data_IF_473532445203
#
_entry.id   IF_473532445203
#
_cell.length_a   1.000
_cell.length_b   1.000
_cell.length_c   1.000
_cell.angle_alpha   90.00
_cell.angle_beta   90.00
_cell.angle_gamma   90.00
#
_symmetry.space_group_name_H-M   'P 1'
#
loop_
_entity.id
_entity.type
_entity.pdbx_description
1 polymer ?
#
# COMPACT_ATOMS: atom_id res chain seq x y z
N UNK A 1 46.45 48.84 59.95
CA UNK A 1 48.16 48.85 60.11
C UNK A 1 48.50 48.11 58.25
N UNK A 2 49.60 48.94 58.41
CA UNK A 2 50.61 48.85 57.24
C UNK A 2 49.89 48.47 55.74
N UNK A 3 50.03 50.00 55.19
CA UNK A 3 50.45 50.52 53.67
C UNK A 3 51.18 49.62 52.73
N UNK A 4 50.86 49.66 51.17
CA UNK A 4 51.99 49.97 50.18
C UNK A 4 52.26 48.73 49.90
N UNK A 5 52.18 48.62 48.24
CA UNK A 5 52.97 48.65 47.54
C UNK A 5 52.70 47.91 45.52
N UNK A 6 53.04 49.15 45.38
CA UNK A 6 52.68 48.72 43.37
C UNK A 6 54.11 47.87 43.08
N UNK A 7 53.99 47.39 41.81
CA UNK A 7 55.06 47.60 40.55
C UNK A 7 54.10 46.04 39.79
N UNK A 8 54.22 47.02 38.41
CA UNK A 8 54.13 46.35 36.94
C UNK A 8 55.58 45.48 36.77
N UNK A 9 55.58 44.96 35.95
CA UNK A 9 56.63 44.09 35.00
C UNK A 9 55.59 43.27 33.78
N UNK A 10 56.17 43.46 32.64
CA UNK A 10 55.92 42.59 31.12
C UNK A 10 57.11 41.60 31.09
N UNK A 11 56.29 40.79 30.98
CA UNK A 11 57.21 39.42 30.27
C UNK A 11 56.63 39.11 28.64
N UNK A 12 57.23 39.39 27.67
CA UNK A 12 57.34 39.05 26.55
C UNK A 12 57.83 37.15 26.45
N UNK A 13 57.20 36.40 26.16
CA UNK A 13 57.99 34.85 25.67
C UNK A 13 57.37 34.55 25.10
N UNK A 14 57.81 34.35 23.56
CA UNK A 14 57.75 32.79 22.41
C UNK A 14 56.82 31.81 22.50
N UNK A 15 56.50 31.54 21.46
CA UNK A 15 55.79 30.60 21.07
C UNK A 15 56.27 29.46 20.40
N UNK A 16 56.47 28.10 20.71
CA UNK A 16 57.51 27.49 20.60
C UNK A 16 56.42 26.37 19.14
N UNK A 17 56.87 26.61 17.92
CA UNK A 17 56.47 25.92 16.83
C UNK A 17 56.27 24.18 16.91
N UNK A 18 54.95 23.95 16.67
CA UNK A 18 54.72 22.41 16.99
C UNK A 18 54.77 22.38 15.10
N UNK A 19 56.41 21.25 15.13
CA UNK A 19 55.84 20.24 13.70
C UNK A 19 54.74 19.32 13.38
N UNK A 20 53.87 19.57 13.17
CA UNK A 20 53.16 18.27 12.86
C UNK A 20 53.36 17.35 11.43
N UNK A 21 54.39 16.25 12.20
CA UNK A 21 54.28 14.91 11.73
C UNK A 21 53.32 14.61 10.77
N UNK A 22 52.63 14.97 8.99
CA UNK A 22 51.58 14.29 8.55
C UNK A 22 52.39 12.45 8.50
N UNK A 23 51.92 12.08 9.17
CA UNK A 23 51.86 10.47 8.60
C UNK A 23 50.69 10.22 7.47
N UNK A 24 50.84 9.99 6.23
CA UNK A 24 50.38 9.61 5.15
C UNK A 24 49.51 8.30 5.31
N UNK A 25 48.38 8.27 4.87
CA UNK A 25 48.02 6.96 5.48
C UNK A 25 47.99 6.08 4.16
N UNK A 26 49.19 5.16 3.94
CA UNK A 26 49.23 4.21 2.89
C UNK A 26 48.11 3.50 2.84
N UNK A 27 46.97 3.72 2.79
CA UNK A 27 45.33 2.58 2.18
C UNK A 27 45.61 2.64 1.21
N UNK A 28 45.68 1.57 0.55
CA UNK A 28 45.78 1.18 -1.14
C UNK A 28 44.25 0.80 -0.86
N UNK A 29 43.64 1.68 -1.74
CA UNK A 29 42.32 2.23 -2.44
C UNK A 29 42.10 0.98 -3.29
N UNK A 30 41.21 -0.32 -2.95
CA UNK A 30 40.71 -1.08 -3.63
C UNK A 30 40.15 -0.27 -5.35
N UNK A 31 40.58 -1.01 -6.21
CA UNK A 31 40.21 -0.37 -7.99
C UNK A 31 38.50 -0.09 -7.14
N UNK A 32 38.28 0.98 -7.81
CA UNK A 32 36.84 1.00 -8.27
C UNK A 32 35.80 0.10 -8.51
N UNK A 33 35.31 -0.44 -8.44
CA UNK A 33 34.59 -1.59 -8.50
C UNK A 33 33.38 -0.28 -9.40
N UNK A 34 33.41 -1.17 -10.58
CA UNK A 34 33.30 -0.83 -11.69
C UNK A 34 31.25 -0.77 -11.47
N UNK A 35 30.48 0.26 -11.12
CA UNK A 35 29.29 -0.02 -11.30
C UNK A 35 28.51 0.26 -12.15
N UNK A 36 27.99 -0.49 -13.06
CA UNK A 36 27.30 -0.63 -14.47
C UNK A 36 25.60 -0.42 -14.27
N UNK A 37 25.39 -0.32 -13.08
CA UNK A 37 23.54 0.05 -12.53
C UNK A 37 23.54 1.45 -12.66
N UNK A 38 22.52 2.51 -13.17
CA UNK A 38 21.96 3.19 -12.09
C UNK A 38 21.30 3.47 -11.11
N UNK A 39 22.09 3.97 -9.78
CA UNK A 39 21.00 4.23 -8.84
C UNK A 39 19.66 5.10 -9.57
N UNK A 40 18.43 4.58 -9.00
CA UNK A 40 16.95 5.51 -9.27
C UNK A 40 17.37 6.27 -8.16
N UNK A 41 16.58 7.40 -9.25
CA UNK A 41 16.79 9.26 -8.29
C UNK A 41 15.36 8.45 -7.32
N UNK A 42 14.25 7.76 -7.33
CA UNK A 42 13.24 7.18 -6.42
C UNK A 42 13.33 5.97 -6.62
N UNK A 43 13.65 5.33 -5.22
CA UNK A 43 13.32 3.61 -5.01
C UNK A 43 12.09 3.35 -4.80
N UNK A 44 10.80 4.15 -4.89
CA UNK A 44 9.02 4.00 -4.89
C UNK A 44 8.62 3.85 -6.08
N UNK A 45 7.82 3.37 -6.93
CA UNK A 45 7.11 4.15 -8.01
C UNK A 45 5.58 3.74 -7.50
N UNK A 46 5.03 4.75 -7.50
CA UNK A 46 3.39 5.36 -7.30
C UNK A 46 2.47 4.95 -8.54
N UNK A 47 1.26 4.47 -8.44
CA UNK A 47 0.31 3.86 -9.62
C UNK A 47 -1.17 3.60 -8.70
N UNK A 48 -1.57 3.73 -10.31
CA UNK A 48 -3.05 3.03 -9.64
C UNK A 48 -3.65 1.73 -10.61
N UNK A 49 -4.72 1.14 -9.97
CA UNK A 49 -4.94 -0.26 -10.99
C UNK A 49 -5.97 0.48 -12.29
N UNK A 50 -5.23 -0.62 -13.10
CA UNK A 50 -5.11 -0.20 -14.66
C UNK A 50 -4.48 0.67 -15.42
N UNK A 51 -3.31 1.70 -14.70
CA UNK A 51 -2.75 2.40 -15.22
C UNK A 51 -1.44 1.57 -15.73
N UNK A 52 -0.76 2.01 -16.33
CA UNK A 52 1.05 1.50 -16.94
C UNK A 52 2.07 2.46 -15.79
N UNK A 53 2.83 1.01 -15.64
CA UNK A 53 3.69 1.73 -14.44
C UNK A 53 5.23 1.33 -15.37
N UNK A 54 6.35 2.04 -15.21
CA UNK A 54 7.89 2.12 -15.53
C UNK A 54 8.19 1.72 -14.24
N UNK A 55 9.29 0.77 -14.06
CA UNK A 55 10.21 0.59 -13.06
C UNK A 55 11.76 0.78 -13.54
N UNK A 56 12.33 2.18 -13.45
CA UNK A 56 13.61 2.30 -13.91
C UNK A 56 14.85 1.47 -13.84
N UNK A 57 15.49 1.00 -15.00
CA UNK A 57 16.69 0.38 -14.96
C UNK A 57 17.82 0.68 -15.63
N UNK A 58 18.47 1.30 -15.23
CA UNK A 58 19.22 2.38 -16.69
C UNK A 58 20.30 1.81 -16.16
N UNK A 59 21.42 1.22 -17.04
CA UNK A 59 22.98 0.79 -17.40
C UNK A 59 23.34 2.23 -17.42
N UNK A 60 24.99 2.12 -16.58
CA UNK A 60 25.93 3.35 -16.93
C UNK A 60 27.14 2.79 -18.41
N UNK A 61 26.71 1.49 -17.76
CA UNK A 61 28.06 0.66 -19.31
C UNK A 61 27.43 -0.95 -19.65
N UNK A 62 27.63 -1.10 -20.64
CA UNK A 62 27.50 -2.19 -21.27
C UNK A 62 28.68 -3.33 -20.99
N UNK A 63 28.56 -4.24 -20.57
CA UNK A 63 29.54 -5.31 -20.19
C UNK A 63 29.50 -5.97 -21.27
N UNK A 64 31.14 -6.80 -22.07
CA UNK A 64 30.62 -7.89 -23.18
C UNK A 64 29.51 -8.80 -23.19
N UNK A 65 29.57 -9.69 -21.91
CA UNK A 65 28.56 -10.94 -21.87
C UNK A 65 27.70 -10.17 -20.49
N UNK A 66 26.61 -10.19 -20.59
CA UNK A 66 25.71 -9.45 -19.32
C UNK A 66 24.15 -10.25 -19.94
N UNK A 67 23.59 -10.01 -18.98
CA UNK A 67 21.96 -10.59 -18.45
C UNK A 67 21.62 -9.78 -17.61
N UNK A 68 20.37 -9.00 -18.29
CA UNK A 68 19.65 -8.00 -17.09
C UNK A 68 18.55 -9.11 -16.66
N UNK A 69 18.27 -9.38 -15.28
CA UNK A 69 17.06 -10.06 -14.99
C UNK A 69 16.49 -9.51 -14.45
N UNK A 70 14.67 -9.34 -14.40
CA UNK A 70 14.09 -9.13 -13.78
C UNK A 70 13.30 -9.50 -12.95
N UNK A 71 12.98 -9.49 -12.00
CA UNK A 71 12.34 -10.51 -10.68
C UNK A 71 11.78 -9.92 -9.78
N UNK A 72 10.19 -9.95 -9.29
CA UNK A 72 9.27 -9.88 -8.20
C UNK A 72 10.18 -10.45 -6.76
N UNK A 73 10.48 -9.91 -6.03
CA UNK A 73 10.67 -10.30 -4.77
C UNK A 73 9.42 -10.71 -3.45
N UNK A 74 9.69 -11.92 -3.40
CA UNK A 74 8.21 -12.40 -2.87
C UNK A 74 8.93 -12.04 -0.64
N UNK A 75 7.76 -11.45 -0.55
CA UNK A 75 8.23 -10.85 1.23
C UNK A 75 8.57 -12.02 2.31
N UNK A 76 7.65 -13.36 1.95
CA UNK A 76 7.67 -14.20 2.94
C UNK A 76 9.21 -15.25 3.06
N UNK A 77 9.86 -15.58 1.76
CA UNK A 77 10.80 -16.65 1.52
C UNK A 77 12.18 -16.18 1.46
N UNK A 78 11.76 -14.57 0.79
CA UNK A 78 13.18 -13.83 0.09
C UNK A 78 13.50 -14.25 -1.10
N UNK A 79 12.22 -15.43 -1.61
CA UNK A 79 11.94 -15.89 -3.07
C UNK A 79 12.35 -14.57 -4.01
N UNK A 80 12.24 -15.13 -5.52
CA UNK A 80 12.58 -14.75 -6.42
C UNK A 80 11.88 -15.03 -7.62
N UNK A 81 10.43 -14.84 -7.70
CA UNK A 81 9.38 -15.02 -9.22
C UNK A 81 10.26 -13.64 -10.19
N UNK A 82 10.66 -14.56 -11.31
CA UNK A 82 11.40 -14.51 -12.58
C UNK A 82 10.52 -13.56 -13.47
N UNK A 83 10.54 -12.30 -13.88
CA UNK A 83 9.68 -12.00 -15.05
C UNK A 83 9.98 -11.93 -15.99
N UNK A 84 11.54 -11.31 -16.64
CA UNK A 84 11.99 -10.86 -17.56
C UNK A 84 13.96 -11.19 -17.82
N UNK A 85 14.02 -11.93 -18.63
CA UNK A 85 15.40 -12.39 -18.60
C UNK A 85 15.75 -11.58 -19.93
N UNK A 86 16.59 -10.56 -20.39
CA UNK A 86 17.66 -9.95 -21.41
C UNK A 86 19.09 -9.62 -21.65
N UNK A 87 19.61 -10.15 -22.58
CA UNK A 87 21.03 -10.18 -22.88
C UNK A 87 21.16 -8.48 -24.08
N UNK A 88 20.32 -7.59 -24.10
CA UNK A 88 19.95 -6.39 -24.65
C UNK A 88 19.47 -6.71 -26.15
N UNK A 89 19.73 -7.73 -27.07
CA UNK A 89 19.04 -8.08 -28.42
C UNK A 89 17.71 -8.81 -28.05
N UNK A 90 17.86 -9.86 -26.96
CA UNK A 90 16.91 -10.85 -27.24
C UNK A 90 16.46 -10.71 -25.34
N UNK A 91 14.94 -10.71 -25.37
CA UNK A 91 14.94 -11.32 -23.90
C UNK A 91 13.59 -12.12 -24.20
N UNK A 92 13.40 -13.16 -22.84
CA UNK A 92 12.50 -13.64 -22.65
C UNK A 92 11.30 -13.64 -21.55
N UNK A 93 10.17 -13.47 -21.80
CA UNK A 93 9.19 -13.64 -20.52
C UNK A 93 8.87 -14.63 -19.75
N UNK A 94 8.54 -14.47 -18.34
CA UNK A 94 8.09 -15.58 -17.62
C UNK A 94 7.03 -15.47 -16.54
N UNK A 95 6.30 -16.67 -15.24
CA UNK A 95 5.52 -16.06 -14.96
C UNK A 95 4.18 -15.53 -15.50
N UNK A 96 3.33 -14.97 -14.52
CA UNK A 96 1.47 -14.92 -15.09
C UNK A 96 2.10 -13.38 -15.45
N UNK A 97 2.86 -12.75 -14.97
CA UNK A 97 2.82 -11.31 -15.62
C UNK A 97 3.26 -10.97 -16.80
N UNK A 98 3.87 -12.08 -17.33
CA UNK A 98 4.70 -12.23 -18.61
C UNK A 98 3.64 -11.64 -19.76
N UNK A 99 2.24 -11.36 -20.04
CA UNK A 99 1.47 -10.77 -21.23
C UNK A 99 1.27 -9.24 -21.33
N UNK A 100 1.54 -9.29 -19.68
CA UNK A 100 1.58 -7.16 -19.27
C UNK A 100 2.81 -6.91 -19.43
N UNK A 101 4.16 -7.52 -19.42
CA UNK A 101 4.69 -6.60 -19.15
C UNK A 101 6.22 -6.73 -20.37
N UNK A 102 6.58 -5.37 -20.62
CA UNK A 102 7.83 -5.17 -22.28
C UNK A 102 8.66 -4.57 -21.58
N UNK A 103 9.74 -4.36 -21.90
CA UNK A 103 11.06 -3.83 -21.44
C UNK A 103 11.01 -2.86 -22.66
N UNK A 104 11.23 -1.16 -21.50
CA UNK A 104 10.80 0.25 -22.66
C UNK A 104 11.75 0.22 -23.37
N UNK A 105 12.99 0.00 -23.21
CA UNK A 105 14.24 -0.18 -24.81
C UNK A 105 14.26 1.42 -24.96
N UNK A 106 13.84 2.26 -24.04
CA UNK A 106 14.22 3.91 -24.96
C UNK A 106 15.48 4.10 -25.48
N UNK A 107 16.53 3.42 -25.24
CA UNK A 107 17.93 3.56 -25.65
C UNK A 107 18.68 2.54 -25.34
N UNK A 108 19.42 1.92 -25.93
CA UNK A 108 20.17 0.73 -25.95
C UNK A 108 20.80 0.35 -24.32
N UNK A 109 20.79 1.45 -23.56
CA UNK A 109 21.42 1.61 -21.95
C UNK A 109 19.96 1.23 -21.14
N UNK A 110 18.41 1.06 -21.67
CA UNK A 110 17.58 1.79 -21.06
C UNK A 110 16.92 -0.12 -20.53
N UNK A 111 16.91 -0.48 -19.83
CA UNK A 111 16.25 -2.13 -19.15
C UNK A 111 15.15 -1.73 -18.33
N UNK A 112 14.60 -0.44 -18.45
CA UNK A 112 13.63 -0.87 -17.89
C UNK A 112 11.95 -1.12 -17.94
N UNK A 113 11.86 -1.70 -16.85
CA UNK A 113 10.67 -2.85 -16.65
C UNK A 113 9.09 -1.98 -16.81
N UNK A 114 8.65 -2.22 -18.19
CA UNK A 114 6.59 -1.77 -18.12
C UNK A 114 6.00 -2.64 -18.18
N UNK A 115 5.31 -2.36 -17.14
CA UNK A 115 3.90 -3.09 -16.48
C UNK A 115 2.41 -2.55 -17.23
N UNK A 116 1.67 -3.12 -17.82
CA UNK A 116 0.43 -1.93 -18.46
C UNK A 116 -0.30 -2.83 -17.38
N UNK A 117 -1.74 -1.98 -17.63
CA UNK A 117 -3.11 -2.75 -16.98
C UNK A 117 -2.67 -3.11 -15.44
N UNK A 118 -2.01 -2.35 -14.66
CA UNK A 118 -1.33 -2.87 -13.19
C UNK A 118 -2.65 -3.34 -12.32
N UNK A 119 -2.51 -5.05 -11.91
CA UNK A 119 -3.47 -5.18 -11.15
C UNK A 119 -3.24 -5.05 -9.22
N UNK A 120 -4.18 -5.20 -8.95
CA UNK A 120 -3.77 -5.56 -6.96
C UNK A 120 -2.69 -5.69 -6.55
N UNK A 121 -2.31 -7.18 -7.17
CA UNK A 121 -1.50 -8.05 -6.84
C UNK A 121 -0.35 -7.73 -6.92
N UNK A 122 -0.12 -7.00 -8.10
CA UNK A 122 1.09 -6.02 -8.85
C UNK A 122 2.24 -5.56 -7.75
N UNK A 123 1.55 -5.04 -6.66
CA UNK A 123 2.29 -3.99 -5.42
C UNK A 123 3.32 -5.14 -4.84
N UNK A 124 4.60 -4.03 -4.84
CA UNK A 124 5.44 -4.89 -3.74
C UNK A 124 6.78 -4.76 -4.53
N UNK A 125 7.79 -5.42 -4.26
CA UNK A 125 9.26 -5.15 -4.27
C UNK A 125 9.98 -5.94 -5.83
N UNK A 126 10.45 -4.68 -6.66
CA UNK A 126 11.20 -6.02 -7.43
C UNK A 126 12.44 -5.59 -7.98
N UNK A 127 12.97 -6.39 -8.50
CA UNK A 127 14.38 -6.09 -8.86
C UNK A 127 15.31 -6.40 -9.83
N UNK A 128 15.96 -5.74 -10.30
CA UNK A 128 16.72 -5.59 -11.43
C UNK A 128 18.02 -5.80 -11.30
N UNK A 129 18.47 -7.09 -11.20
CA UNK A 129 19.62 -7.51 -11.36
C UNK A 129 20.34 -7.45 -12.74
N UNK A 130 21.83 -6.96 -12.66
CA UNK A 130 22.65 -7.20 -13.77
C UNK A 130 23.90 -8.23 -13.56
N UNK A 131 24.02 -9.52 -14.35
CA UNK A 131 24.74 -10.46 -14.39
C UNK A 131 25.98 -10.88 -15.84
N UNK A 132 26.99 -10.03 -15.44
CA UNK A 132 28.21 -10.48 -16.65
C UNK A 132 29.32 -11.04 -16.05
N UNK A 133 29.21 -12.95 -14.87
CA UNK A 133 29.99 -13.83 -15.17
C UNK A 133 30.51 -13.72 -13.70
N UNK A 134 31.09 -12.63 -13.50
CA UNK A 134 32.18 -12.19 -12.42
C UNK A 134 31.83 -11.32 -11.29
N UNK A 135 30.91 -10.04 -11.23
CA UNK A 135 29.87 -9.56 -10.31
C UNK A 135 28.31 -9.81 -10.30
N UNK A 136 27.42 -9.71 -9.86
CA UNK A 136 26.24 -9.35 -9.51
C UNK A 136 25.87 -7.86 -9.24
N UNK A 137 25.28 -7.21 -9.58
CA UNK A 137 24.58 -5.70 -9.53
C UNK A 137 23.60 -5.67 -9.68
N UNK A 138 22.29 -5.05 -8.45
CA UNK A 138 21.61 -5.06 -8.13
C UNK A 138 20.58 -3.78 -7.73
N UNK A 139 19.65 -3.46 -8.79
CA UNK A 139 18.75 -2.51 -7.94
C UNK A 139 17.02 -2.50 -7.50
N UNK A 140 17.09 -2.66 -6.62
CA UNK A 140 15.71 -2.57 -5.92
C UNK A 140 14.37 -1.64 -6.13
N UNK A 141 13.36 -1.79 -6.64
CA UNK A 141 12.30 -1.21 -6.57
C UNK A 141 11.18 -1.32 -6.02
N UNK A 142 9.99 -0.34 -5.37
CA UNK A 142 9.06 -0.66 -4.80
C UNK A 142 7.75 -0.12 -5.89
N UNK A 143 7.07 -0.70 -6.06
CA UNK A 143 5.50 -0.52 -7.20
C UNK A 143 4.40 -0.38 -5.47
N UNK A 144 4.45 0.77 -5.05
CA UNK A 144 3.25 0.71 -4.98
C UNK A 144 1.77 1.43 -5.31
N UNK A 145 0.30 0.78 -4.61
CA UNK A 145 -0.59 1.50 -5.28
C UNK A 145 -1.14 2.28 -4.73
N UNK A 146 -1.82 3.38 -5.43
CA UNK A 146 -2.75 3.98 -4.51
C UNK A 146 -3.92 3.72 -4.23
N UNK A 147 -4.34 3.53 -2.76
CA UNK A 147 -5.61 2.93 -2.55
C UNK A 147 -6.06 3.40 -1.40
N UNK A 148 -7.23 2.63 -0.95
CA UNK A 148 -7.94 2.48 0.14
C UNK A 148 -7.85 1.58 1.29
N UNK A 149 -7.69 1.35 2.34
CA UNK A 149 -8.11 0.15 2.99
C UNK A 149 -9.45 0.43 4.04
N UNK A 150 -10.20 -0.28 4.09
CA UNK A 150 -11.43 -0.52 5.03
C UNK A 150 -11.50 -1.64 5.96
N UNK A 151 -12.40 -1.91 6.70
CA UNK A 151 -12.27 -2.93 7.86
C UNK A 151 -13.79 -3.84 7.07
N UNK A 152 -13.79 -5.28 6.66
CA UNK A 152 -15.17 -5.87 6.48
C UNK A 152 -15.08 -7.06 7.49
N UNK A 153 -16.56 -7.54 7.84
CA UNK A 153 -17.25 -8.01 8.64
C UNK A 153 -18.46 -8.79 7.90
N UNK A 154 -18.43 -10.19 7.70
CA UNK A 154 -19.36 -10.59 7.17
C UNK A 154 -20.77 -10.46 7.96
N UNK A 155 -21.95 -11.00 6.94
CA UNK A 155 -23.37 -11.14 7.32
C UNK A 155 -23.56 -11.77 8.63
N UNK A 156 -22.60 -13.30 8.83
CA UNK A 156 -22.57 -13.75 9.59
C UNK A 156 -21.78 -13.52 11.27
N UNK A 157 -21.45 -12.15 10.78
CA UNK A 157 -21.04 -11.34 12.12
C UNK A 157 -19.56 -11.37 12.67
N UNK A 158 -19.13 -10.98 13.50
CA UNK A 158 -18.08 -10.27 14.05
C UNK A 158 -16.98 -12.00 14.29
N UNK A 159 -16.01 -11.83 13.88
CA UNK A 159 -14.70 -12.79 13.78
C UNK A 159 -14.93 -14.26 13.69
N UNK A 160 -15.61 -14.46 12.37
CA UNK A 160 -16.45 -15.80 11.63
C UNK A 160 -15.19 -15.82 10.03
N UNK A 161 -14.02 -15.33 9.95
CA UNK A 161 -12.96 -15.27 8.84
C UNK A 161 -12.04 -16.00 9.46
N UNK A 162 -11.63 -17.35 8.96
CA UNK A 162 -10.37 -17.65 8.90
C UNK A 162 -9.65 -16.87 7.51
N UNK A 163 -8.50 -17.43 7.73
CA UNK A 163 -7.09 -16.50 6.43
C UNK A 163 -7.76 -16.65 5.33
N UNK A 164 -8.04 -17.88 4.95
CA UNK A 164 -8.83 -18.25 3.24
C UNK A 164 -9.99 -17.61 2.86
N UNK A 165 -10.58 -17.88 4.41
CA UNK A 165 -12.16 -16.74 3.93
C UNK A 165 -12.21 -15.53 3.98
N UNK A 166 -11.21 -14.36 4.57
CA UNK A 166 -10.79 -13.51 4.70
C UNK A 166 -10.54 -12.60 3.15
N UNK A 167 -9.03 -13.50 2.80
CA UNK A 167 -8.63 -13.16 1.62
C UNK A 167 -9.97 -13.31 0.44
N UNK A 168 -10.53 -14.42 0.42
CA UNK A 168 -11.81 -14.77 -0.81
C UNK A 168 -12.83 -13.63 -0.34
N UNK A 169 -12.83 -13.21 1.11
CA UNK A 169 -14.22 -12.13 1.36
C UNK A 169 -13.76 -10.68 0.59
N UNK A 170 -12.19 -10.30 0.58
CA UNK A 170 -11.81 -9.07 0.06
C UNK A 170 -12.00 -9.21 -1.34
N UNK A 171 -11.29 -10.16 -1.94
CA UNK A 171 -11.39 -10.39 -3.67
C UNK A 171 -12.64 -9.85 -4.15
N UNK A 172 -13.99 -10.85 -3.49
CA UNK A 172 -15.50 -10.70 -3.73
C UNK A 172 -16.49 -9.20 -3.84
N UNK A 173 -15.22 -8.60 -2.75
CA UNK A 173 -15.80 -6.94 -2.34
C UNK A 173 -14.55 -6.12 -3.85
N UNK A 174 -14.16 -6.45 -4.65
CA UNK A 174 -13.28 -6.07 -5.51
C UNK A 174 -12.05 -4.91 -4.62
N UNK A 175 -11.77 -6.17 -4.03
CA UNK A 175 -10.32 -5.61 -3.30
C UNK A 175 -9.76 -7.34 -3.00
N UNK A 176 -8.20 -6.65 -1.70
CA UNK A 176 -7.44 -7.64 -1.76
C UNK A 176 -7.07 -7.52 -0.48
N UNK A 177 -6.99 -9.02 0.29
CA UNK A 177 -6.05 -8.23 1.85
C UNK A 177 -4.89 -6.98 1.85
N UNK A 178 -5.50 -6.24 2.93
CA UNK A 178 -4.40 -5.08 3.16
C UNK A 178 -2.73 -5.48 3.03
N UNK A 179 -2.37 -4.84 3.07
CA UNK A 179 -0.83 -5.00 3.74
C UNK A 179 -0.75 -4.12 4.92
N UNK A 180 -0.08 -4.94 6.05
CA UNK A 180 0.55 -3.89 6.94
C UNK A 180 1.01 -2.39 6.80
N UNK A 181 1.81 -2.08 5.61
CA UNK A 181 2.20 -0.63 5.46
C UNK A 181 1.15 0.04 5.08
N UNK A 182 -0.11 -0.25 4.13
CA UNK A 182 -1.36 0.18 3.99
C UNK A 182 -2.09 0.34 4.78
N UNK A 183 -2.31 -0.69 5.85
CA UNK A 183 -3.29 -0.55 7.11
C UNK A 183 -2.62 0.32 7.89
N UNK A 184 -1.31 0.32 8.47
CA UNK A 184 -0.29 1.40 8.86
C UNK A 184 -0.23 2.97 8.49
N UNK A 185 -0.40 3.27 6.81
CA UNK A 185 -0.96 4.72 6.15
C UNK A 185 -2.48 4.99 6.61
N UNK A 186 -2.93 4.19 6.48
CA UNK A 186 -4.66 4.17 7.11
C UNK A 186 -4.96 4.62 7.87
N UNK A 187 -4.02 4.25 9.35
CA UNK A 187 -4.38 4.48 10.70
C UNK A 187 -3.60 5.81 10.91
N UNK A 188 -2.71 6.24 9.93
CA UNK A 188 -2.76 7.67 9.71
C UNK A 188 -2.84 8.38 9.55
N UNK A 189 -3.41 8.39 8.36
CA UNK A 189 -5.21 9.18 7.99
C UNK A 189 -6.14 8.87 8.80
N UNK A 190 -6.27 8.25 10.20
CA UNK A 190 -7.78 8.82 10.58
C UNK A 190 -8.76 7.31 10.81
N UNK A 191 -8.23 5.83 10.08
CA UNK A 191 -8.61 5.10 10.93
C UNK A 191 -8.36 4.07 12.32
N UNK A 192 -9.82 4.37 12.72
CA UNK A 192 -9.55 4.09 13.87
C UNK A 192 -10.71 2.59 13.79
N UNK A 193 -10.23 1.54 14.08
CA UNK A 193 -11.05 0.20 14.23
C UNK A 193 -10.84 -0.52 15.42
N UNK A 194 -11.60 -1.21 16.27
CA UNK A 194 -11.57 -1.85 17.63
C UNK A 194 -12.03 -3.39 17.36
N UNK A 195 -11.91 -4.07 16.13
CA UNK A 195 -11.78 -5.64 15.47
C UNK A 195 -10.63 -5.82 15.01
N UNK A 196 -10.10 -6.86 15.68
CA UNK A 196 -8.64 -7.53 14.79
C UNK A 196 -9.43 -8.21 13.63
N UNK A 197 -8.37 -7.79 12.37
CA UNK A 197 -8.74 -8.64 10.92
C UNK A 197 -7.08 -9.28 10.78
N UNK A 198 -7.58 -10.02 9.71
CA UNK A 198 -6.74 -10.53 8.45
C UNK A 198 -6.04 -9.38 8.12
N UNK A 199 -4.43 -9.41 7.83
CA UNK A 199 -3.65 -8.41 6.71
C UNK A 199 -2.96 -9.68 6.07
N UNK A 200 -2.45 -9.15 4.73
CA UNK A 200 -2.12 -9.81 3.53
C UNK A 200 -0.66 -10.97 3.87
N UNK A 201 0.13 -10.65 4.76
CA UNK A 201 1.02 -11.91 5.28
C UNK A 201 0.78 -12.79 6.07
N UNK A 202 -1.14 -12.64 6.74
CA UNK A 202 -1.38 -13.78 7.69
C UNK A 202 -1.03 -13.39 8.85
N UNK A 203 -0.48 -12.05 9.60
CA UNK A 203 -1.05 -11.63 10.88
C UNK A 203 -2.37 -10.85 10.98
N UNK A 204 -2.50 -11.07 11.82
CA UNK A 204 -3.66 -9.93 12.55
C UNK A 204 -3.28 -8.89 13.32
N UNK A 205 -4.01 -8.09 12.98
CA UNK A 205 -3.79 -6.35 13.51
C UNK A 205 -5.14 -5.87 13.96
N UNK A 206 -5.34 -4.41 14.48
CA UNK A 206 -6.31 -3.63 14.47
C UNK A 206 -5.73 -2.36 15.15
N UNK A 207 -5.91 -1.27 14.19
CA UNK A 207 -5.80 0.39 14.21
C UNK A 207 -6.23 0.78 15.35
N UNK A 208 -5.36 1.67 16.29
CA UNK A 208 -6.41 2.71 17.66
C UNK A 208 -5.95 3.99 17.42
N UNK A 209 -6.77 5.06 17.02
CA UNK A 209 -6.26 6.16 17.34
C UNK A 209 -6.69 6.47 18.79
N UNK A 210 -7.89 6.31 19.05
CA UNK A 210 -8.57 6.84 20.48
C UNK A 210 -8.43 5.62 21.36
N UNK A 211 -7.79 5.92 22.56
CA UNK A 211 -7.62 4.84 23.45
C UNK A 211 -8.92 4.30 24.65
N UNK A 212 -9.33 3.19 24.58
CA UNK A 212 -10.33 3.07 25.00
C UNK A 212 -10.80 1.92 25.74
N UNK A 213 -10.88 1.54 26.78
CA UNK A 213 -11.71 0.17 27.47
C UNK A 213 -11.93 -1.43 26.14
N UNK A 214 -12.89 -0.96 25.55
CA UNK A 214 -13.16 -2.14 25.09
C UNK A 214 -12.29 -2.75 23.91
N UNK A 215 -11.38 -1.68 23.42
CA UNK A 215 -10.36 -2.25 22.37
C UNK A 215 -8.85 -1.90 23.23
N UNK A 216 -8.64 -2.91 24.18
CA UNK A 216 -7.79 -3.37 25.11
C UNK A 216 -7.10 -2.30 25.72
N UNK A 217 -8.39 -1.85 26.58
CA UNK A 217 -7.74 -0.98 28.05
C UNK A 217 -6.88 0.81 27.26
N UNK A 218 -7.66 1.50 28.29
CA UNK A 218 -6.89 3.23 28.17
C UNK A 218 -5.61 3.60 28.36
N UNK A 219 -5.00 2.36 28.85
CA UNK A 219 -3.30 2.68 28.96
C UNK A 219 -2.85 2.35 28.11
N UNK A 220 -3.11 1.78 27.19
CA UNK A 220 -2.33 1.36 25.77
C UNK A 220 -2.40 2.90 25.04
N UNK A 221 -1.01 2.91 24.66
CA UNK A 221 -1.15 3.76 23.44
C UNK A 221 -1.93 3.66 22.09
N UNK A 222 -1.84 4.70 21.23
CA UNK A 222 -2.69 4.62 20.04
C UNK A 222 -1.31 3.72 19.61
N UNK A 223 -2.08 3.15 18.16
CA UNK A 223 -1.17 2.66 16.81
C UNK A 223 -1.96 1.60 16.54
N UNK A 224 -0.81 0.93 15.28
CA UNK A 224 -1.68 -0.66 14.76
C UNK A 224 -1.27 -1.80 15.51
N UNK A 225 -1.97 -2.04 16.71
CA UNK A 225 -2.16 -3.02 17.64
C UNK A 225 -1.98 -4.62 16.93
N UNK A 226 -0.73 -5.34 17.22
CA UNK A 226 -1.50 -6.58 16.92
C UNK A 226 -1.46 -8.25 17.77
N UNK A 227 -2.03 -9.06 17.21
CA UNK A 227 -2.32 -10.44 17.39
C UNK A 227 -1.11 -11.43 16.76
N UNK A 228 -0.38 -10.73 16.55
CA UNK A 228 0.98 -11.71 15.56
C UNK A 228 0.35 -12.54 14.71
N UNK A 229 1.18 -13.57 14.17
CA UNK A 229 0.91 -14.89 12.98
C UNK A 229 -0.01 -15.42 14.09
N UNK A 230 -1.17 -15.53 13.38
CA UNK A 230 -2.14 -16.70 14.15
C UNK A 230 -2.26 -18.20 13.05
N UNK A 231 -2.61 -18.91 13.32
CA UNK A 231 -3.76 -20.31 12.73
C UNK A 231 -4.83 -20.05 11.49
N UNK A 232 -4.12 -19.91 10.53
CA UNK A 232 -4.80 -19.61 9.11
C UNK A 232 -6.05 -20.59 8.71
N UNK A 233 -5.60 -21.31 9.46
CA UNK A 233 -7.37 -22.35 9.26
C UNK A 233 -7.92 -22.47 10.59
N UNK A 234 -7.56 -22.71 11.95
CA UNK A 234 -8.57 -22.57 13.08
C UNK A 234 -8.67 -20.84 13.65
N UNK A 235 -8.30 -19.64 13.45
CA UNK A 235 -8.50 -18.67 14.09
C UNK A 235 -9.73 -18.23 12.89
N UNK A 236 -9.99 -17.44 13.70
CA UNK A 236 -11.41 -16.39 13.07
C UNK A 236 -11.18 -15.11 13.49
N UNK A 237 -11.24 -14.12 13.00
CA UNK A 237 -10.91 -12.71 12.75
C UNK A 237 -12.11 -12.17 11.93
N UNK A 238 -11.95 -10.99 11.88
CA UNK A 238 -12.45 -10.14 10.19
C UNK A 238 -11.34 -10.19 9.27
N UNK A 239 -11.72 -8.60 8.50
CA UNK A 239 -10.59 -8.37 7.78
C UNK A 239 -9.96 -7.09 7.24
N UNK A 240 -9.11 -6.90 6.89
CA UNK A 240 -9.01 -5.01 6.04
C UNK A 240 -8.20 -5.66 4.94
N UNK A 241 -9.05 -4.88 4.27
CA UNK A 241 -8.74 -5.38 2.39
C UNK A 241 -8.82 -3.69 1.93
N UNK A 242 -8.04 -3.86 0.77
CA UNK A 242 -7.41 -2.53 0.05
C UNK A 242 -8.37 -2.63 -1.19
N UNK A 243 -8.37 -1.80 -1.76
CA UNK A 243 -8.79 -1.38 -2.88
C UNK A 243 -8.15 -0.47 -3.55
N UNK A 244 -7.98 0.23 -4.86
CA UNK A 244 -7.41 0.84 -5.61
C UNK A 244 -8.24 1.76 -6.36
N UNK A 245 -7.96 3.28 -7.18
CA UNK A 245 -8.93 3.45 -7.88
C UNK A 245 -9.55 2.98 -8.60
N UNK A 246 -10.77 3.26 -9.08
CA UNK A 246 -11.24 2.51 -10.19
C UNK A 246 -11.18 3.11 -11.92
N UNK A 247 -10.58 3.14 -13.35
CA UNK A 247 -10.03 3.87 -14.12
C UNK A 247 -11.73 3.41 -15.15
N UNK A 248 -12.47 4.41 -15.53
CA UNK A 248 -13.58 3.89 -16.52
C UNK A 248 -14.37 3.55 -15.86
N UNK A 249 -15.28 3.75 -14.53
CA UNK A 249 -16.33 3.30 -13.84
C UNK A 249 -16.63 4.45 -12.50
N UNK A 250 -17.50 4.33 -12.60
CA UNK A 250 -18.44 5.39 -11.43
C UNK A 250 -19.63 4.38 -10.73
N UNK A 251 -19.86 4.86 -9.63
CA UNK A 251 -20.53 4.24 -8.43
C UNK A 251 -21.86 5.46 -8.36
N UNK A 252 -23.22 5.70 -8.37
CA UNK A 252 -24.25 6.60 -8.20
C UNK A 252 -25.25 5.97 -7.11
N UNK A 253 -25.92 7.12 -6.77
CA UNK A 253 -27.16 6.25 -5.56
C UNK A 253 -28.46 6.64 -6.50
N UNK A 254 -29.12 5.50 -5.70
CA UNK A 254 -30.51 5.27 -6.71
C UNK A 254 -31.42 5.45 -5.24
N UNK A 255 -32.29 6.68 -5.08
CA UNK A 255 -33.07 7.44 -4.23
C UNK A 255 -34.22 6.10 -3.91
N UNK A 256 -34.56 5.94 -2.98
CA UNK A 256 -35.68 4.92 -2.80
C UNK A 256 -35.99 4.33 -1.51
N UNK A 257 -37.24 3.84 -1.37
CA UNK A 257 -37.09 2.81 -0.26
C UNK A 257 -37.84 1.14 -0.54
N UNK A 258 -36.40 0.67 -0.67
CA UNK A 258 -36.02 -0.45 -1.48
C UNK A 258 -35.90 -1.54 -0.92
N UNK A 259 -36.32 -2.70 -0.98
CA UNK A 259 -36.06 -3.90 0.08
C UNK A 259 -34.78 -3.89 -1.21
N UNK A 260 -33.73 -5.47 -0.46
CA UNK A 260 -32.60 -5.78 -0.98
C UNK A 260 -32.99 -6.27 -2.57
N UNK A 261 -33.75 -6.81 -2.69
CA UNK A 261 -34.19 -7.57 -4.20
C UNK A 261 -34.43 -6.37 -4.91
N UNK A 262 -35.72 -5.52 -4.84
CA UNK A 262 -35.76 -3.95 -5.70
C UNK A 262 -34.54 -3.23 -5.98
N UNK A 263 -33.42 -3.02 -4.80
CA UNK A 263 -32.60 -2.72 -4.74
C UNK A 263 -31.63 -3.03 -6.28
N UNK A 264 -31.62 -4.45 -5.91
CA UNK A 264 -30.65 -5.20 -7.00
C UNK A 264 -31.77 -5.16 -8.84
N UNK A 265 -32.79 -5.20 -8.85
CA UNK A 265 -33.45 -4.59 -9.88
C UNK A 265 -33.29 -3.71 -10.25
N UNK A 266 -33.59 -2.24 -9.70
CA UNK A 266 -33.55 -0.49 -9.78
C UNK A 266 -32.11 -0.96 -10.28
N UNK A 267 -30.65 -1.35 -9.94
CA UNK A 267 -29.60 -1.49 -10.74
C UNK A 267 -29.73 -1.87 -11.72
N UNK A 268 -30.24 -3.07 -12.00
CA UNK A 268 -29.61 -4.15 -13.53
C UNK A 268 -31.16 -2.95 -14.41
N UNK A 269 -32.21 -2.09 -14.44
CA UNK A 269 -32.80 -1.73 -14.80
C UNK A 269 -32.04 -0.67 -15.78
N UNK A 270 -31.03 0.02 -14.99
CA UNK A 270 -30.22 0.91 -15.72
C UNK A 270 -28.92 0.71 -16.01
N UNK A 271 -28.82 -0.66 -16.18
CA UNK A 271 -27.74 -1.09 -17.23
C UNK A 271 -25.98 -1.48 -16.32
N UNK A 272 -26.58 -1.59 -14.66
CA UNK A 272 -25.79 -1.31 -13.82
C UNK A 272 -25.83 -2.57 -12.51
N UNK A 273 -24.88 -2.92 -11.91
CA UNK A 273 -24.65 -4.01 -11.18
C UNK A 273 -25.11 -3.39 -9.76
N UNK A 274 -25.32 -3.35 -8.62
CA UNK A 274 -25.14 -3.69 -7.39
C UNK A 274 -23.86 -3.65 -6.73
N UNK A 275 -23.50 -2.38 -6.23
CA UNK A 275 -21.85 -1.92 -5.98
C UNK A 275 -21.55 -2.60 -4.77
N UNK A 276 -20.10 -2.89 -5.19
CA UNK A 276 -19.49 -3.90 -4.40
C UNK A 276 -18.80 -3.07 -2.96
N UNK A 277 -18.69 -3.27 -1.76
CA UNK A 277 -17.94 -2.02 -0.78
C UNK A 277 -16.86 -2.08 -1.24
N UNK A 278 -15.54 -2.71 -1.67
CA UNK A 278 -14.57 -1.70 -2.26
C UNK A 278 -14.95 -0.80 -3.47
N UNK A 279 -15.95 -1.28 -4.12
CA UNK A 279 -16.14 0.17 -5.33
C UNK A 279 -16.44 1.07 -4.48
N UNK A 280 -17.38 1.08 -3.58
CA UNK A 280 -18.32 2.27 -2.27
C UNK A 280 -16.35 2.87 -1.88
N UNK A 281 -16.14 2.50 -1.54
CA UNK A 281 -14.86 2.99 -0.74
C UNK A 281 -13.84 3.71 -1.76
N UNK A 282 -13.89 3.16 -2.86
CA UNK A 282 -13.25 3.80 -3.91
C UNK A 282 -13.71 5.18 -4.46
N UNK A 283 -14.65 5.00 -4.58
CA UNK A 283 -15.87 6.30 -4.99
C UNK A 283 -15.81 7.20 -3.74
N UNK A 284 -15.83 6.71 -2.35
CA UNK A 284 -15.63 7.95 -1.72
C UNK A 284 -14.54 8.51 -1.51
N UNK A 285 -13.01 7.73 -1.87
CA UNK A 285 -11.72 8.39 -1.94
C UNK A 285 -11.50 8.88 -2.77
N UNK A 286 -11.86 8.46 -4.34
CA UNK A 286 -10.90 9.26 -5.51
C UNK A 286 -12.86 10.00 -6.11
N UNK A 287 -13.42 9.80 -6.06
CA UNK A 287 -14.40 10.59 -6.84
C UNK A 287 -15.09 11.31 -5.90
N UNK A 288 -14.94 11.29 -4.36
CA UNK A 288 -15.46 12.55 -3.61
C UNK A 288 -17.18 12.22 -3.30
N UNK A 289 -17.64 10.63 -3.62
CA UNK A 289 -18.62 10.62 -3.14
C UNK A 289 -19.26 10.93 -1.74
N UNK A 290 -20.36 11.62 -1.86
CA UNK A 290 -20.56 12.07 -0.24
C UNK A 290 -22.34 12.02 -0.49
N UNK A 291 -22.73 11.00 0.63
CA UNK A 291 -24.11 10.89 0.32
C UNK A 291 -24.65 10.32 1.88
N UNK A 292 -25.41 11.23 2.49
CA UNK A 292 -25.95 10.56 3.91
C UNK A 292 -27.12 9.81 3.92
N UNK A 293 -27.30 9.15 2.65
CA UNK A 293 -28.60 8.20 2.47
C UNK A 293 -28.00 6.20 2.61
N UNK A 294 -28.27 5.28 3.34
CA UNK A 294 -28.48 4.72 3.45
C UNK A 294 -28.37 3.50 2.10
N UNK A 295 -27.77 2.85 1.88
CA UNK A 295 -28.13 2.34 0.48
C UNK A 295 -27.59 1.00 0.69
N UNK A 296 -28.00 -0.63 0.15
CA UNK A 296 -27.56 -1.33 -0.11
C UNK A 296 -27.02 -1.33 -1.44
N UNK A 297 -26.03 -2.38 -0.79
CA UNK A 297 -24.43 -3.00 -1.77
C UNK A 297 -24.99 -4.39 -1.85
N UNK A 298 -23.85 -5.15 -2.65
CA UNK A 298 -24.20 -6.74 -3.20
C UNK A 298 -24.11 -6.88 -1.83
N UNK A 299 -22.89 -7.43 -0.80
CA UNK A 299 -23.01 -7.86 -0.19
C UNK A 299 -24.11 -8.19 0.81
N UNK A 300 -25.31 -7.48 0.62
CA UNK A 300 -26.47 -7.32 1.82
C UNK A 300 -26.35 -6.10 2.75
N UNK A 301 -24.80 -5.92 2.74
CA UNK A 301 -24.67 -4.31 3.92
C UNK A 301 -25.35 -3.51 3.13
N UNK A 302 -26.08 -2.51 4.46
CA UNK A 302 -26.43 -0.92 4.01
C UNK A 302 -25.52 0.17 4.65
N UNK A 303 -24.70 0.84 3.47
CA UNK A 303 -23.80 1.83 4.31
C UNK A 303 -23.94 3.32 3.74
N UNK A 304 -23.55 4.63 4.01
CA UNK A 304 -23.14 5.58 3.86
C UNK A 304 -21.93 6.25 3.39
N UNK A 305 -21.48 6.77 2.25
CA UNK A 305 -20.12 7.23 2.29
C UNK A 305 -20.58 9.48 2.90
N UNK A 306 -19.40 9.52 4.02
CA UNK A 306 -19.49 10.90 3.73
C UNK A 306 -18.07 11.90 3.86
N UNK A 307 -17.96 12.72 3.08
CA UNK A 307 -16.49 13.37 2.87
C UNK A 307 -16.54 14.23 3.83
N UNK A 308 -17.44 15.01 4.36
CA UNK A 308 -18.21 16.05 5.17
C UNK A 308 -18.99 15.56 6.39
N UNK A 309 -18.48 15.62 7.94
CA UNK A 309 -18.99 15.44 8.91
C UNK A 309 -20.60 16.35 8.76
N UNK A 310 -21.99 15.65 9.34
CA UNK A 310 -22.73 16.40 9.24
C UNK A 310 -23.77 15.89 10.41
N UNK A 311 -24.02 17.29 11.38
CA UNK A 311 -24.89 16.95 12.17
C UNK A 311 -26.60 15.96 11.93
N UNK A 312 -27.10 16.05 10.75
CA UNK A 312 -28.35 15.34 10.22
C UNK A 312 -27.83 14.18 9.64
N UNK A 313 -26.35 13.63 9.71
CA UNK A 313 -26.00 12.34 9.19
C UNK A 313 -25.37 11.68 10.16
N UNK A 314 -26.38 11.35 11.47
CA UNK A 314 -25.98 10.65 12.47
C UNK A 314 -24.77 11.35 13.49
N UNK A 315 -24.71 12.36 13.20
CA UNK A 315 -23.84 13.25 14.22
C UNK A 315 -22.39 12.78 14.35
N UNK A 316 -21.67 11.78 13.51
CA UNK A 316 -20.62 11.02 13.32
C UNK A 316 -19.28 12.37 13.12
N UNK A 317 -18.34 11.91 13.84
CA UNK A 317 -17.12 13.26 14.40
C UNK A 317 -16.07 12.77 12.70
N UNK A 318 -16.42 12.18 12.07
CA UNK A 318 -15.20 11.92 11.08
C UNK A 318 -15.86 11.33 9.49
N UNK A 319 -15.03 12.04 8.79
CA UNK A 319 -15.45 11.71 7.12
C UNK A 319 -15.32 9.73 6.93
N UNK A 320 -16.14 9.42 6.60
CA UNK A 320 -15.76 7.65 6.12
C UNK A 320 -16.96 6.97 5.22
N UNK A 321 -16.65 5.75 4.98
CA UNK A 321 -17.77 5.08 4.99
C UNK A 321 -18.33 4.16 5.97
N UNK A 322 -19.58 4.47 6.71
CA UNK A 322 -20.19 4.21 7.60
C UNK A 322 -21.45 3.05 7.18
N UNK A 323 -22.00 1.96 8.08
CA UNK A 323 -22.76 0.71 7.81
C UNK A 323 -23.06 0.69 9.09
N UNK A 324 -24.53 0.88 8.72
CA UNK A 324 -25.89 0.32 9.36
C UNK A 324 -25.74 -1.32 9.73
N UNK A 325 -24.53 -1.83 9.04
CA UNK A 325 -24.30 -4.32 8.90
C UNK A 325 -25.65 -4.11 8.34
N UNK A 326 -26.02 -5.49 8.59
CA UNK A 326 -27.04 -6.39 7.41
C UNK A 326 -28.25 -6.53 7.99
N UNK A 327 -28.96 -5.37 7.98
CA UNK A 327 -30.54 -5.41 7.94
C UNK A 327 -31.15 -6.40 7.52
N UNK A 328 -32.29 -6.85 8.07
CA UNK A 328 -33.57 -8.24 7.48
C UNK A 328 -33.68 -7.56 5.74
N UNK A 329 -33.68 -8.27 5.11
CA UNK A 329 -33.07 -7.90 3.30
C UNK A 329 -35.05 -7.41 3.08
N UNK A 330 -36.06 -7.99 3.51
CA UNK A 330 -37.10 -7.05 3.17
C UNK A 330 -37.82 -5.70 3.91
N UNK A 331 -36.71 -5.14 4.66
CA UNK A 331 -36.69 -3.83 5.06
C UNK A 331 -36.42 -2.91 3.87
N UNK A 332 -38.27 -2.32 3.92
CA UNK A 332 -38.16 -1.05 2.56
C UNK A 332 -37.88 0.54 2.84
N UNK A 333 -36.46 0.72 3.48
CA UNK A 333 -36.23 2.12 3.66
C UNK A 333 -34.76 2.51 2.87
N UNK A 334 -34.11 1.73 2.50
CA UNK A 334 -33.15 2.33 2.01
C UNK A 334 -33.44 1.80 0.59
N UNK A 335 -31.90 2.95 0.02
CA UNK A 335 -31.57 3.44 -1.47
C UNK A 335 -30.70 2.04 -1.46
N UNK A 336 -30.11 2.39 -2.76
CA UNK A 336 -28.98 1.57 -3.57
C UNK A 336 -27.76 1.96 -4.08
N UNK A 337 -26.62 1.46 -4.14
CA UNK A 337 -25.94 2.10 -4.44
C UNK A 337 -25.29 1.21 -6.01
N UNK A 338 -25.57 1.77 -7.21
CA UNK A 338 -24.84 0.82 -8.09
C UNK A 338 -23.46 1.04 -8.83
N UNK A 339 -23.22 0.32 -9.05
CA UNK A 339 -21.43 0.51 -10.24
C UNK A 339 -21.64 0.25 -11.74
N UNK A 340 -21.32 1.00 -12.35
CA UNK A 340 -21.17 1.09 -14.26
C UNK A 340 -19.98 0.29 -14.17
N UNK A 341 -19.18 -0.15 -14.65
CA UNK A 341 -18.52 -0.54 -15.76
C UNK A 341 -17.91 -0.49 -16.88
N UNK A 342 -17.50 0.62 -17.79
CA UNK A 342 -17.40 1.31 -19.22
C UNK A 342 -16.62 0.77 -20.04
#
# INVERSE_FOLDING_TARGET
MHQLLLLSSLWLLVVPSVLSIFQSPTGTLAPPQLQYLLEPLHSAVHTRRGATATLPCVLRALPRNYRVKWSKVEPANYGESVIIITNGLYHRNYGPLSPRVRLRHSHRYDASLTISHVALEDEGRYRCQLVNGLEDESVSLTLHLEGVVFPYQPSSGRYKLNYQDAKRACEQQDSRLATYQQLYKAWTEGLDWCNAGWVLDGTVHYPIINSREPCGGRLLLPGVRTYGARDKQKDRFDAFCFTSALQGSHVYFIRGHLNFKEAAQACRNNGAAMAKVGQLYSAWKFSQLDRCDGGWLEDGSVRFPITTPRQRCGGLPHPGVHSFGFPSKDRRIYGTYCFVEE
#
